data_IF_554684406000
#
_entry.id   IF_554684406000
#
_cell.length_a   1.000
_cell.length_b   1.000
_cell.length_c   1.000
_cell.angle_alpha   90.00
_cell.angle_beta   90.00
_cell.angle_gamma   90.00
#
_symmetry.space_group_name_H-M   'P 1'
#
loop_
_entity.id
_entity.type
_entity.pdbx_description
1 polymer ?
#
# COMPACT_ATOMS: atom_id res chain seq x y z
N UNK A 1 3.41 20.56 13.02
CA UNK A 1 4.51 20.70 11.36
C UNK A 1 4.12 21.37 10.03
N UNK A 2 3.87 22.56 9.63
CA UNK A 2 3.07 23.25 8.47
C UNK A 2 3.47 22.24 6.94
N UNK A 3 2.89 21.31 7.22
CA UNK A 3 2.45 20.67 5.80
C UNK A 3 1.82 21.33 4.36
N UNK A 4 1.02 22.12 4.97
CA UNK A 4 0.25 23.35 3.80
C UNK A 4 1.19 23.51 2.94
N UNK A 5 2.22 24.52 3.68
CA UNK A 5 2.92 25.31 3.03
C UNK A 5 3.60 24.56 1.67
N UNK A 6 4.38 23.26 1.55
CA UNK A 6 5.45 23.13 1.16
C UNK A 6 4.19 22.24 -0.61
N UNK A 7 3.02 21.90 0.48
CA UNK A 7 2.01 21.11 -0.69
C UNK A 7 1.82 21.83 -1.74
N UNK A 8 1.10 23.32 -1.09
CA UNK A 8 0.84 24.00 -1.69
C UNK A 8 1.96 24.62 -2.76
N UNK A 9 3.09 24.59 -2.42
CA UNK A 9 4.18 25.27 -3.31
C UNK A 9 4.28 24.00 -4.30
N UNK A 10 4.28 22.80 -4.49
CA UNK A 10 4.53 21.56 -5.02
C UNK A 10 3.30 21.59 -6.13
N UNK A 11 2.18 21.88 -5.69
CA UNK A 11 0.94 22.14 -6.69
C UNK A 11 1.15 23.39 -7.77
N UNK A 12 1.29 24.10 -6.68
CA UNK A 12 1.52 25.52 -7.87
C UNK A 12 2.28 25.42 -8.74
N UNK A 13 3.81 24.76 -8.78
CA UNK A 13 4.51 24.63 -9.36
C UNK A 13 4.50 24.21 -10.84
N UNK A 14 3.76 22.68 -10.40
CA UNK A 14 3.01 21.36 -11.43
C UNK A 14 2.71 22.24 -12.14
N UNK A 15 1.21 23.06 -11.60
CA UNK A 15 0.02 23.89 -12.52
C UNK A 15 0.82 24.64 -13.63
N UNK A 16 2.09 25.88 -12.77
CA UNK A 16 2.77 26.52 -14.33
C UNK A 16 3.51 25.42 -15.23
N UNK A 17 4.20 24.26 -14.33
CA UNK A 17 4.56 23.58 -15.48
C UNK A 17 3.99 22.81 -16.74
N UNK A 18 2.32 22.58 -16.39
CA UNK A 18 1.85 22.06 -17.14
C UNK A 18 1.29 23.25 -18.09
N UNK A 19 1.30 24.24 -17.74
CA UNK A 19 0.64 25.56 -18.45
C UNK A 19 1.61 25.75 -20.13
N UNK A 20 2.85 26.10 -19.28
CA UNK A 20 4.43 26.00 -19.87
C UNK A 20 4.36 25.53 -21.04
N UNK A 21 3.96 24.31 -20.66
CA UNK A 21 4.18 23.33 -21.50
C UNK A 21 3.22 22.32 -22.56
N UNK A 22 2.32 23.17 -22.72
CA UNK A 22 1.11 23.30 -23.29
C UNK A 22 1.14 22.99 -24.75
N UNK A 23 2.20 23.47 -25.59
CA UNK A 23 2.10 23.87 -26.88
C UNK A 23 2.89 22.34 -27.35
N UNK A 24 4.43 22.13 -26.30
CA UNK A 24 5.10 20.91 -26.79
C UNK A 24 4.26 19.54 -26.58
N UNK A 25 3.44 19.85 -25.17
CA UNK A 25 2.34 18.15 -25.13
C UNK A 25 1.43 17.98 -26.20
N UNK A 26 0.84 18.90 -27.09
CA UNK A 26 -0.08 19.02 -27.64
C UNK A 26 0.67 18.64 -29.24
N UNK A 27 1.95 18.69 -29.37
CA UNK A 27 2.69 18.72 -30.84
C UNK A 27 3.43 16.65 -30.47
N UNK A 28 3.71 17.03 -28.92
CA UNK A 28 4.01 15.61 -29.11
C UNK A 28 2.48 14.34 -28.97
N UNK A 29 1.52 15.00 -28.30
CA UNK A 29 0.42 14.16 -28.59
C UNK A 29 0.04 14.02 -29.82
N UNK A 30 0.35 14.60 -30.74
CA UNK A 30 0.11 14.23 -32.35
C UNK A 30 0.92 13.48 -32.77
N UNK A 31 2.16 13.39 -32.50
CA UNK A 31 2.96 12.20 -33.06
C UNK A 31 2.75 11.27 -32.14
N UNK A 32 2.34 11.18 -31.03
CA UNK A 32 2.34 9.95 -30.43
C UNK A 32 0.98 9.36 -31.41
N UNK A 33 0.04 9.68 -31.12
CA UNK A 33 -1.16 9.29 -32.28
C UNK A 33 -0.79 8.86 -33.40
N UNK A 34 0.03 9.95 -34.28
CA UNK A 34 0.36 9.48 -35.53
C UNK A 34 1.37 8.73 -35.91
N UNK A 35 2.35 8.57 -35.60
CA UNK A 35 3.69 7.94 -35.60
C UNK A 35 3.97 6.58 -34.92
N UNK A 36 3.73 7.21 -33.51
CA UNK A 36 3.73 5.72 -32.57
C UNK A 36 3.03 4.95 -32.52
N UNK A 37 1.49 5.54 -32.48
CA UNK A 37 0.23 4.75 -32.24
C UNK A 37 0.42 3.66 -33.18
N UNK A 38 0.19 3.48 -34.51
CA UNK A 38 -0.05 3.44 -35.70
C UNK A 38 1.01 1.79 -35.61
N UNK A 39 2.29 2.16 -35.42
CA UNK A 39 3.16 1.28 -35.94
C UNK A 39 2.97 0.09 -34.24
N UNK A 40 2.61 0.65 -33.14
CA UNK A 40 2.36 -0.09 -32.34
C UNK A 40 1.01 -1.00 -32.88
N UNK A 41 0.35 -0.36 -32.93
CA UNK A 41 -1.19 -1.70 -33.62
C UNK A 41 -0.44 -2.48 -34.97
N UNK A 42 0.21 -2.41 -35.52
CA UNK A 42 0.63 -3.13 -36.52
C UNK A 42 1.69 -3.83 -36.01
N UNK A 43 2.49 -3.85 -35.22
CA UNK A 43 3.63 -4.31 -34.46
C UNK A 43 2.82 -5.34 -33.38
N UNK A 44 1.88 -5.23 -32.78
CA UNK A 44 1.67 -6.24 -32.09
C UNK A 44 0.33 -6.64 -32.95
N UNK A 45 -0.67 -6.30 -33.58
CA UNK A 45 -1.44 -6.98 -34.48
C UNK A 45 -2.40 -6.71 -33.71
N UNK A 46 -2.64 -5.34 -33.27
CA UNK A 46 -4.06 -5.01 -32.24
C UNK A 46 -5.33 -5.36 -32.98
N UNK A 47 -6.37 -6.07 -32.25
CA UNK A 47 -7.89 -5.80 -32.64
C UNK A 47 -8.12 -4.24 -32.01
N UNK A 48 -9.48 -4.14 -32.81
CA UNK A 48 -10.73 -2.65 -33.07
C UNK A 48 -10.47 -2.40 -31.37
N UNK A 49 -10.65 -3.05 -30.35
CA UNK A 49 -10.62 -2.73 -29.20
C UNK A 49 -9.74 -2.35 -28.25
N UNK A 50 -8.42 -3.40 -28.52
CA UNK A 50 -7.51 -3.29 -28.04
C UNK A 50 -6.35 -1.53 -28.72
N UNK A 51 -7.06 -1.42 -29.95
CA UNK A 51 -6.60 -0.06 -30.97
C UNK A 51 -7.34 1.15 -30.14
N UNK A 52 -8.36 0.58 -29.75
CA UNK A 52 -9.29 1.74 -28.44
C UNK A 52 -8.81 1.75 -27.31
N UNK A 53 -8.20 1.04 -27.11
CA UNK A 53 -7.56 1.47 -25.32
C UNK A 53 -6.64 2.14 -25.77
N UNK A 54 -5.71 1.53 -26.74
CA UNK A 54 -4.63 2.24 -26.34
C UNK A 54 -4.57 4.01 -27.32
N UNK A 55 -5.53 3.98 -27.90
CA UNK A 55 -5.99 5.63 -27.84
C UNK A 55 -6.57 6.42 -26.74
N UNK A 56 -7.20 5.92 -25.77
CA UNK A 56 -7.38 5.92 -24.53
C UNK A 56 -6.50 6.60 -23.16
N UNK A 57 -5.22 5.80 -23.79
CA UNK A 57 -3.70 5.62 -23.27
C UNK A 57 -3.00 7.37 -23.40
N UNK A 58 -3.21 7.69 -24.76
CA UNK A 58 -2.63 8.67 -25.42
C UNK A 58 -2.83 9.77 -25.17
N UNK A 59 -3.64 10.73 -23.72
CA UNK A 59 -4.37 11.98 -23.49
C UNK A 59 -2.80 12.94 -22.76
N UNK A 60 -3.17 14.11 -23.37
CA UNK A 60 -2.27 15.28 -23.41
C UNK A 60 -1.81 15.09 -21.49
N UNK A 61 -2.66 14.83 -20.62
CA UNK A 61 -2.16 14.48 -19.21
C UNK A 61 -1.61 13.76 -18.55
N UNK A 62 -2.46 12.87 -19.59
CA UNK A 62 -1.01 11.42 -19.23
C UNK A 62 0.13 11.59 -19.80
N UNK A 63 0.16 12.14 -20.77
CA UNK A 63 1.34 12.34 -21.79
C UNK A 63 1.78 13.26 -20.96
N UNK A 64 1.55 14.33 -20.42
CA UNK A 64 2.59 15.47 -19.78
C UNK A 64 3.36 14.97 -17.97
N UNK A 65 2.17 13.65 -17.76
CA UNK A 65 2.92 13.04 -16.22
C UNK A 65 4.10 11.97 -16.58
N UNK A 66 4.02 11.71 -18.06
CA UNK A 66 5.01 10.76 -18.30
C UNK A 66 6.30 11.30 -19.02
N UNK A 67 6.34 12.76 -19.19
CA UNK A 67 6.99 13.41 -19.50
C UNK A 67 7.50 14.30 -18.72
N UNK A 68 6.70 14.89 -17.57
CA UNK A 68 7.38 15.06 -16.26
C UNK A 68 8.50 15.74 -15.98
N UNK A 69 8.73 13.82 -16.01
CA UNK A 69 10.70 13.31 -15.55
C UNK A 69 11.46 13.90 -16.35
N UNK A 70 11.01 14.02 -17.93
CA UNK A 70 11.82 14.20 -19.12
C UNK A 70 12.01 15.59 -19.68
N UNK A 71 10.77 16.13 -19.25
CA UNK A 71 11.12 17.56 -19.80
C UNK A 71 12.10 18.49 -20.03
N UNK A 72 12.78 17.83 -18.09
CA UNK A 72 14.53 18.58 -18.71
C UNK A 72 14.84 18.16 -19.11
N UNK A 73 14.93 17.24 -19.54
CA UNK A 73 16.22 16.34 -20.73
C UNK A 73 15.47 15.53 -21.72
N UNK A 74 16.10 15.99 -22.89
CA UNK A 74 16.59 15.42 -24.29
C UNK A 74 15.31 14.99 -25.16
N UNK A 75 14.72 15.13 -26.04
CA UNK A 75 13.69 14.30 -26.92
C UNK A 75 13.59 12.89 -27.32
N UNK A 76 14.99 12.57 -27.91
CA UNK A 76 14.86 10.94 -27.98
C UNK A 76 14.16 10.01 -27.20
N UNK A 77 14.96 10.00 -25.84
CA UNK A 77 14.43 9.25 -25.11
C UNK A 77 13.01 9.35 -24.49
N UNK A 78 12.34 10.49 -24.82
CA UNK A 78 11.24 10.55 -24.33
C UNK A 78 10.34 9.47 -24.96
N UNK A 79 10.14 9.40 -26.66
CA UNK A 79 9.92 8.39 -27.27
C UNK A 79 9.75 7.48 -27.07
N UNK A 80 11.00 6.64 -27.10
CA UNK A 80 11.17 5.44 -26.65
C UNK A 80 10.43 5.08 -25.18
N UNK A 81 10.95 5.80 -23.49
CA UNK A 81 9.90 5.62 -22.59
C UNK A 81 8.54 5.87 -22.51
N UNK A 82 7.88 6.17 -23.66
CA UNK A 82 6.33 6.25 -24.19
C UNK A 82 5.98 4.95 -24.73
N UNK A 83 6.91 4.69 -26.02
CA UNK A 83 6.49 3.78 -26.97
C UNK A 83 6.66 2.44 -25.61
N UNK A 84 7.76 1.90 -24.98
CA UNK A 84 8.10 1.11 -23.92
C UNK A 84 6.76 1.17 -22.97
N UNK A 85 6.26 2.30 -22.54
CA UNK A 85 5.22 2.44 -21.41
C UNK A 85 4.07 1.85 -21.84
N UNK A 86 3.82 2.25 -23.24
CA UNK A 86 2.73 1.73 -23.80
C UNK A 86 2.37 0.75 -24.38
N UNK A 87 3.80 0.13 -24.89
CA UNK A 87 3.34 -1.18 -24.78
C UNK A 87 3.21 -2.65 -24.03
N UNK A 88 3.88 -2.16 -22.61
CA UNK A 88 3.86 -3.00 -21.31
C UNK A 88 2.31 -2.76 -21.25
N UNK A 89 1.55 -1.51 -21.45
CA UNK A 89 0.04 -1.62 -20.66
C UNK A 89 -0.64 -2.04 -21.54
N UNK A 90 -0.42 -1.91 -23.06
CA UNK A 90 -1.49 -3.18 -23.59
C UNK A 90 -1.07 -3.93 -23.09
N UNK A 91 0.41 -4.74 -22.94
CA UNK A 91 0.37 -6.77 -23.20
C UNK A 91 0.11 -6.51 -21.73
N UNK A 92 0.44 -5.80 -20.49
CA UNK A 92 0.32 -6.16 -18.98
C UNK A 92 -0.85 -5.87 -18.42
N UNK A 93 -2.21 -4.63 -18.60
CA UNK A 93 -3.08 -4.55 -18.16
C UNK A 93 -4.27 -5.45 -17.72
N UNK A 94 -4.66 -5.95 -17.01
CA UNK A 94 -5.82 -6.64 -17.02
C UNK A 94 -7.30 -5.86 -17.44
N UNK A 95 -8.49 -6.41 -18.32
CA UNK A 95 -9.27 -5.92 -19.02
C UNK A 95 -9.93 -5.75 -17.79
N UNK A 96 -10.16 -7.02 -17.04
CA UNK A 96 -10.78 -7.36 -16.23
C UNK A 96 -10.38 -7.88 -14.85
N UNK A 97 -9.94 -7.85 -14.11
CA UNK A 97 -9.15 -8.21 -12.93
C UNK A 97 -9.41 -9.80 -12.54
N UNK A 98 -8.30 -10.82 -12.88
CA UNK A 98 -8.10 -12.53 -12.47
C UNK A 98 -8.69 -12.54 -11.36
N UNK A 99 -8.97 -11.59 -9.93
CA UNK A 99 -9.16 -11.70 -9.15
C UNK A 99 -10.33 -10.93 -8.14
N UNK A 100 -11.07 -10.94 -7.22
CA UNK A 100 -11.61 -9.75 -6.94
C UNK A 100 -10.45 -9.54 -5.38
N UNK A 101 -10.23 -7.79 -5.28
CA UNK A 101 -9.22 -7.75 -4.55
C UNK A 101 -9.70 -7.59 -3.33
N UNK A 102 -9.58 -7.25 -2.13
CA UNK A 102 -9.84 -6.76 -0.90
C UNK A 102 -10.73 -6.09 -0.88
N UNK A 103 -11.88 -5.95 -0.65
CA UNK A 103 -12.72 -4.90 -1.04
C UNK A 103 -12.30 -3.71 0.65
N UNK A 104 -11.45 -4.04 1.25
CA UNK A 104 -11.21 -3.64 2.53
C UNK A 104 -10.06 -2.42 2.13
N UNK A 105 -8.87 -2.55 0.81
CA UNK A 105 -7.83 -2.69 0.54
C UNK A 105 -7.60 -0.63 0.44
N UNK A 106 -8.18 -0.58 -0.89
CA UNK A 106 -8.28 0.65 -1.07
C UNK A 106 -9.62 1.38 -1.45
N UNK A 107 -9.62 2.62 -1.31
CA UNK A 107 -11.09 3.60 -1.72
C UNK A 107 -10.86 4.58 -2.08
N UNK A 108 -10.98 5.16 -3.07
CA UNK A 108 -11.68 6.29 -3.72
C UNK A 108 -12.72 6.76 -2.87
N UNK A 109 -12.36 7.95 -2.59
CA UNK A 109 -13.48 8.71 -1.98
C UNK A 109 -14.68 9.24 -3.16
N UNK A 110 -15.90 9.34 -3.16
CA UNK A 110 -16.84 9.96 -3.97
C UNK A 110 -16.98 10.96 -4.02
N UNK A 111 -16.93 11.91 -4.94
CA UNK A 111 -17.56 13.51 -4.90
C UNK A 111 -18.87 13.53 -4.05
N UNK A 112 -18.67 14.85 -2.63
CA UNK A 112 -17.77 16.12 -3.24
C UNK A 112 -16.28 15.69 -2.53
N UNK A 113 -15.40 14.44 -1.83
CA UNK A 113 -14.76 14.68 -1.26
C UNK A 113 -13.22 14.82 -1.62
N UNK A 114 -12.17 15.91 -1.44
CA UNK A 114 -11.51 16.34 -1.70
C UNK A 114 -10.88 17.21 -0.87
N UNK A 115 -9.46 17.27 -0.89
CA UNK A 115 -8.43 17.87 -0.38
C UNK A 115 -8.34 19.61 -0.68
N UNK A 116 -7.38 20.55 0.49
CA UNK A 116 -8.29 22.09 0.17
C UNK A 116 -7.11 22.37 -0.98
N UNK A 117 -6.69 21.47 -2.01
CA UNK A 117 -6.16 21.61 -3.47
C UNK A 117 -7.26 20.70 -4.42
N UNK A 118 -8.40 20.72 -4.13
CA UNK A 118 -9.39 20.17 -5.25
C UNK A 118 -8.75 18.62 -5.61
N UNK A 119 -7.75 18.01 -5.21
CA UNK A 119 -7.58 16.59 -5.19
C UNK A 119 -8.34 15.55 -4.58
N UNK A 120 -8.93 14.50 -5.31
CA UNK A 120 -9.42 13.57 -4.81
C UNK A 120 -8.47 12.98 -3.85
N UNK A 121 -9.44 12.05 -3.06
CA UNK A 121 -8.50 11.39 -1.96
C UNK A 121 -8.66 9.78 -1.91
N UNK A 122 -7.57 8.82 -1.67
CA UNK A 122 -6.98 7.71 -1.54
C UNK A 122 -7.15 7.33 -0.27
N UNK A 123 -7.53 6.29 0.28
CA UNK A 123 -7.38 5.56 1.62
C UNK A 123 -6.94 4.18 1.44
N UNK A 124 -5.67 4.06 2.03
CA UNK A 124 -5.33 2.51 1.63
C UNK A 124 -5.12 2.13 2.73
N UNK A 125 -5.74 0.88 3.16
CA UNK A 125 -5.48 0.11 4.85
C UNK A 125 -4.44 -1.44 4.52
N UNK A 126 -3.34 -1.38 4.53
CA UNK A 126 -2.14 -2.16 4.15
C UNK A 126 -2.45 -3.14 5.05
N UNK A 127 -3.34 -3.02 6.41
CA UNK A 127 -3.92 -4.23 6.84
C UNK A 127 -4.70 -5.44 6.52
N UNK A 128 -5.04 -4.85 5.56
CA UNK A 128 -5.95 -6.22 4.35
C UNK A 128 -5.13 -6.72 3.11
N UNK A 129 -3.79 -6.39 3.28
CA UNK A 129 -2.95 -7.14 2.44
C UNK A 129 -2.66 -8.81 3.26
N UNK A 130 -2.58 -8.60 4.45
CA UNK A 130 -2.05 -9.95 4.47
C UNK A 130 -2.51 -10.80 4.34
N UNK A 131 -3.96 -11.38 3.74
CA UNK A 131 -5.26 -12.27 2.96
C UNK A 131 -4.81 -12.52 1.71
N UNK A 132 -3.86 -12.20 1.08
CA UNK A 132 -3.71 -11.98 -0.19
C UNK A 132 -1.78 -12.87 -0.90
N UNK A 133 -2.37 -13.46 -1.41
CA UNK A 133 -0.60 -14.19 -1.78
C UNK A 133 -0.44 -14.02 -3.28
N UNK A 134 -1.12 -14.31 -4.25
CA UNK A 134 -1.37 -15.16 -5.71
C UNK A 134 -1.33 -14.13 -7.01
N UNK A 135 -2.90 -12.96 -6.36
CA UNK A 135 -3.05 -12.04 -7.71
C UNK A 135 -3.23 -10.87 -7.19
N UNK A 136 -2.62 -10.30 -6.11
CA UNK A 136 -2.77 -9.10 -5.86
C UNK A 136 -2.33 -7.43 -6.73
N UNK A 137 -1.44 -8.49 -7.17
CA UNK A 137 -0.48 -7.62 -8.68
C UNK A 137 -1.74 -6.77 -9.47
N UNK A 138 -2.67 -7.64 -10.10
CA UNK A 138 -2.99 -8.22 -10.97
C UNK A 138 -4.16 -6.88 -10.56
N UNK A 139 -4.88 -7.30 -9.57
CA UNK A 139 -5.83 -6.41 -8.73
C UNK A 139 -5.02 -4.40 -8.70
N UNK A 140 -3.93 -4.57 -8.21
CA UNK A 140 -2.94 -3.80 -7.99
C UNK A 140 -3.28 -2.64 -9.63
N UNK A 141 -2.64 -3.39 -10.66
CA UNK A 141 -2.85 -2.81 -12.30
C UNK A 141 -3.99 -2.44 -12.26
N UNK A 142 -4.85 -3.30 -12.69
CA UNK A 142 -6.30 -2.89 -12.78
C UNK A 142 -6.96 -1.36 -11.47
N UNK A 143 -6.74 -1.34 -10.39
CA UNK A 143 -6.80 0.17 -9.78
C UNK A 143 -6.35 1.00 -10.10
N UNK A 144 -4.96 0.88 -10.72
CA UNK A 144 -4.17 2.31 -10.68
C UNK A 144 -4.49 2.76 -12.23
N UNK A 145 -4.96 1.69 -13.49
CA UNK A 145 -5.24 1.93 -14.48
C UNK A 145 -6.85 3.14 -14.20
N UNK A 146 -7.29 2.65 -13.47
CA UNK A 146 -8.73 2.90 -13.04
C UNK A 146 -8.52 3.79 -12.27
N UNK A 147 -7.54 4.15 -11.51
CA UNK A 147 -7.46 5.57 -10.73
C UNK A 147 -7.27 6.73 -11.84
N UNK A 148 -6.19 6.11 -13.20
CA UNK A 148 -5.88 7.06 -14.18
C UNK A 148 -6.69 7.97 -15.11
N UNK A 149 -7.69 6.59 -15.55
CA UNK A 149 -9.02 6.95 -16.20
C UNK A 149 -9.92 7.74 -15.66
N UNK A 150 -9.81 7.71 -14.57
CA UNK A 150 -11.03 8.14 -13.67
C UNK A 150 -10.61 10.00 -13.11
N UNK A 151 -9.20 10.44 -13.37
CA UNK A 151 -8.65 11.23 -13.12
C UNK A 151 -8.97 12.24 -14.49
N UNK A 152 -8.84 11.28 -15.72
CA UNK A 152 -9.15 12.32 -16.76
C UNK A 152 -10.99 12.16 -17.50
N UNK A 153 -11.63 11.56 -16.24
CA UNK A 153 -13.35 11.53 -16.35
C UNK A 153 -13.72 13.01 -15.48
N UNK A 154 -12.90 12.87 -13.86
CA UNK A 154 -13.04 14.05 -13.63
C UNK A 154 -12.53 15.12 -14.45
N UNK A 155 -11.69 15.42 -15.26
CA UNK A 155 -11.28 16.59 -15.67
C UNK A 155 -12.31 16.79 -17.07
N UNK A 156 -12.94 16.28 -17.43
CA UNK A 156 -13.77 16.09 -18.87
C UNK A 156 -14.77 16.70 -18.16
N UNK A 157 -15.60 16.12 -17.47
CA UNK A 157 -16.61 16.96 -16.36
C UNK A 157 -16.05 18.63 -15.80
N UNK A 158 -15.13 18.74 -15.44
CA UNK A 158 -14.87 19.89 -15.35
C UNK A 158 -14.85 20.64 -16.05
N UNK A 159 -14.72 20.69 -17.29
CA UNK A 159 -14.39 21.72 -18.43
C UNK A 159 -15.19 22.82 -18.10
N UNK A 160 -16.55 22.58 -17.84
CA UNK A 160 -17.62 24.09 -17.85
C UNK A 160 -17.44 24.92 -16.68
N UNK A 161 -16.53 24.23 -15.88
CA UNK A 161 -16.27 24.76 -13.92
C UNK A 161 -15.23 25.07 -13.79
N UNK A 162 -14.01 24.61 -13.88
CA UNK A 162 -12.63 24.88 -13.72
C UNK A 162 -11.66 25.43 -14.38
N UNK A 163 -11.08 26.34 -13.62
CA UNK A 163 -9.55 27.25 -14.87
C UNK A 163 -8.62 26.04 -14.76
N UNK A 164 -8.43 25.06 -13.82
CA UNK A 164 -7.34 23.99 -13.39
C UNK A 164 -7.59 22.65 -14.00
N UNK A 165 -6.85 22.00 -14.72
CA UNK A 165 -6.94 20.00 -14.38
C UNK A 165 -6.59 19.79 -13.25
N UNK A 166 -6.97 18.64 -12.33
CA UNK A 166 -6.78 17.84 -11.39
C UNK A 166 -6.00 16.90 -12.04
N UNK A 167 -4.11 17.30 -11.87
CA UNK A 167 -3.22 16.03 -11.98
C UNK A 167 -2.76 15.10 -11.06
N UNK A 168 -3.35 14.83 -9.83
CA UNK A 168 -2.52 14.10 -8.55
C UNK A 168 -4.24 13.94 -7.66
N UNK A 169 -3.92 12.46 -7.12
CA UNK A 169 -4.36 12.20 -5.70
C UNK A 169 -3.31 12.73 -4.47
N UNK A 170 -4.04 12.37 -3.61
CA UNK A 170 -3.42 12.64 -2.57
C UNK A 170 -3.80 11.08 -1.60
N UNK A 171 -3.49 10.56 -0.90
CA UNK A 171 -3.40 9.01 -0.93
C UNK A 171 -3.63 9.23 0.68
N UNK A 172 -4.01 8.87 1.99
CA UNK A 172 -3.98 8.72 2.99
C UNK A 172 -4.04 7.06 3.58
N UNK A 173 -2.76 7.02 4.03
CA UNK A 173 -2.17 5.08 4.55
C UNK A 173 -2.61 4.70 6.16
N UNK A 174 -3.51 4.12 6.30
CA UNK A 174 -4.06 4.13 7.58
C UNK A 174 -2.75 3.01 7.97
N UNK A 175 -1.95 3.02 8.68
CA UNK A 175 -1.02 2.34 9.70
C UNK A 175 -1.37 1.61 10.69
N UNK A 176 -2.78 1.40 11.08
CA UNK A 176 -3.74 0.91 12.21
C UNK A 176 -3.98 -0.95 11.90
N UNK A 177 -3.00 -1.68 12.50
CA UNK A 177 -2.92 -3.28 12.46
C UNK A 177 -1.85 -3.55 11.49
N UNK A 178 -1.26 -2.72 10.92
CA UNK A 178 0.30 -2.89 10.03
C UNK A 178 1.04 -3.60 11.09
N UNK A 179 1.83 -5.18 10.57
CA UNK A 179 3.30 -4.91 11.41
C UNK A 179 4.09 -5.70 10.27
N UNK A 180 5.49 -5.46 11.00
CA UNK A 180 6.56 -6.18 10.15
C UNK A 180 6.36 -7.48 9.23
N UNK A 181 6.18 -8.26 10.41
CA UNK A 181 5.39 -9.59 9.65
C UNK A 181 4.41 -9.58 8.42
N UNK A 182 3.68 -8.46 8.50
CA UNK A 182 2.61 -8.37 7.22
C UNK A 182 2.54 -7.89 6.15
N UNK A 183 4.20 -7.10 6.22
CA UNK A 183 4.53 -6.66 5.00
C UNK A 183 5.47 -7.39 3.39
N UNK A 184 4.47 -7.58 2.68
CA UNK A 184 4.97 -8.10 1.75
C UNK A 184 6.42 -7.00 1.03
N UNK A 185 7.27 -7.09 1.49
CA UNK A 185 8.31 -6.42 0.85
C UNK A 185 8.20 -6.46 -0.43
N UNK A 186 8.30 -7.86 -1.25
CA UNK A 186 8.23 -8.02 -2.87
C UNK A 186 7.41 -7.51 -3.40
N UNK A 187 5.79 -7.47 -2.81
CA UNK A 187 5.15 -6.51 -3.57
C UNK A 187 5.61 -4.87 -3.58
N UNK A 188 6.23 -4.47 -2.52
CA UNK A 188 6.32 -3.47 -2.39
C UNK A 188 7.09 -2.89 -3.60
N UNK A 189 8.63 -4.14 -3.43
CA UNK A 189 9.40 -3.83 -4.39
C UNK A 189 9.20 -3.53 -6.22
N UNK A 190 8.43 -4.85 -6.14
CA UNK A 190 7.45 -4.95 -7.79
C UNK A 190 6.84 -3.57 -7.75
N UNK A 191 6.10 -3.02 -6.81
CA UNK A 191 5.65 -1.96 -7.51
C UNK A 191 5.79 -0.41 -7.64
N UNK A 192 7.14 -0.38 -7.26
CA UNK A 192 8.34 0.46 -7.32
C UNK A 192 8.88 -0.11 -8.37
N UNK A 193 9.41 -0.73 -8.58
CA UNK A 193 10.24 -1.00 -10.24
C UNK A 193 9.33 -1.15 -11.29
N UNK A 194 7.95 -1.83 -11.14
CA UNK A 194 7.37 -2.14 -12.47
C UNK A 194 6.02 -1.01 -12.49
N UNK A 195 5.84 -0.31 -11.42
CA UNK A 195 4.52 0.54 -11.28
C UNK A 195 4.38 1.61 -11.83
N UNK A 196 5.58 2.17 -10.89
CA UNK A 196 5.23 3.87 -10.46
C UNK A 196 6.17 4.68 -11.47
N UNK A 197 7.05 4.07 -12.21
CA UNK A 197 7.72 4.44 -13.66
C UNK A 197 6.98 4.43 -14.54
N UNK A 198 6.08 3.66 -15.24
CA UNK A 198 4.65 3.34 -15.43
C UNK A 198 3.83 4.26 -15.21
N UNK A 199 3.18 5.08 -14.20
CA UNK A 199 2.26 5.84 -13.87
C UNK A 199 2.85 6.78 -12.65
N UNK A 200 4.07 7.85 -13.53
CA UNK A 200 4.96 8.51 -13.06
C UNK A 200 3.80 9.41 -12.70
N UNK A 201 3.27 10.41 -11.54
CA UNK A 201 3.16 11.78 -11.22
C UNK A 201 1.41 11.74 -10.66
N UNK A 202 0.85 10.39 -10.28
CA UNK A 202 -0.55 10.08 -10.03
C UNK A 202 -0.44 10.82 -8.51
N UNK A 203 0.04 10.20 -7.53
CA UNK A 203 0.48 10.51 -6.29
C UNK A 203 0.68 12.36 -6.34
N UNK A 204 0.21 13.06 -5.27
CA UNK A 204 0.48 14.27 -4.94
C UNK A 204 1.42 14.33 -3.29
N UNK A 205 0.59 13.90 -2.83
CA UNK A 205 0.96 13.69 -1.40
C UNK A 205 0.57 12.29 -1.08
N UNK A 206 1.46 11.46 0.03
CA UNK A 206 1.43 10.83 0.96
C UNK A 206 1.17 10.70 2.49
N UNK A 207 -0.10 10.58 2.88
CA UNK A 207 -0.08 10.80 4.91
C UNK A 207 -0.60 9.62 4.81
N UNK A 208 0.66 8.86 6.10
CA UNK A 208 0.66 8.32 6.75
C UNK A 208 0.20 8.65 8.31
N UNK A 209 -1.09 7.91 8.79
CA UNK A 209 -1.61 8.38 9.74
C UNK A 209 -1.32 6.78 10.93
N UNK A 210 -2.00 7.10 11.96
CA UNK A 210 -1.70 5.98 13.37
C UNK A 210 -0.31 5.67 13.58
N UNK A 211 0.66 6.23 12.66
CA UNK A 211 1.64 5.83 13.00
C UNK A 211 2.38 5.97 14.21
N UNK A 212 2.92 4.70 14.84
CA UNK A 212 3.79 4.51 16.21
C UNK A 212 5.15 3.83 15.94
N UNK A 213 5.99 4.04 16.88
CA UNK A 213 7.04 3.69 16.89
C UNK A 213 7.58 2.38 16.37
N UNK A 214 6.64 1.25 16.24
CA UNK A 214 6.22 -0.19 15.82
C UNK A 214 6.33 -0.14 14.43
N UNK A 215 6.22 0.78 13.79
CA UNK A 215 6.69 1.53 12.38
C UNK A 215 7.72 1.69 11.93
N UNK A 216 8.34 1.86 12.55
CA UNK A 216 9.40 2.64 12.32
C UNK A 216 10.64 1.74 11.48
N UNK A 217 10.86 0.38 11.67
CA UNK A 217 11.51 -0.59 10.75
C UNK A 217 11.09 -0.64 9.45
N UNK A 218 9.50 -0.29 9.62
CA UNK A 218 8.58 -0.56 7.89
C UNK A 218 9.06 0.42 7.15
N UNK A 219 9.01 1.78 7.76
CA UNK A 219 9.66 3.10 7.00
C UNK A 219 10.85 3.36 6.44
N UNK A 220 11.96 2.63 7.69
CA UNK A 220 13.43 2.33 7.00
C UNK A 220 13.50 1.88 6.24
N UNK A 221 13.12 0.55 5.89
CA UNK A 221 12.70 -0.46 4.73
C UNK A 221 12.27 0.36 3.38
N UNK A 222 11.26 0.89 3.53
CA UNK A 222 10.76 2.17 2.41
C UNK A 222 11.13 3.14 1.90
N UNK A 223 12.23 3.60 2.84
CA UNK A 223 13.22 4.55 2.45
C UNK A 223 14.29 3.83 1.62
N UNK A 224 14.85 3.09 1.41
CA UNK A 224 15.65 2.75 0.77
C UNK A 224 15.51 1.97 -0.53
N UNK A 225 14.01 1.57 -0.61
CA UNK A 225 13.54 0.96 -1.54
C UNK A 225 12.79 2.31 -2.68
N UNK A 226 11.90 3.15 -1.92
CA UNK A 226 11.32 4.66 -2.54
C UNK A 226 12.53 5.47 -3.31
N UNK A 227 12.13 6.24 -4.54
CA UNK A 227 13.02 7.41 -4.90
C UNK A 227 13.12 8.53 -4.23
N UNK A 228 13.84 9.45 -4.49
CA UNK A 228 14.03 10.75 -3.09
C UNK A 228 13.03 11.89 -3.49
N UNK A 229 12.44 11.50 -4.80
CA UNK A 229 10.97 12.58 -5.03
C UNK A 229 9.60 11.89 -4.14
N UNK A 230 9.69 10.53 -4.47
CA UNK A 230 8.91 9.99 -3.36
C UNK A 230 8.84 10.26 -2.53
N UNK A 231 10.17 10.65 -1.53
CA UNK A 231 10.44 10.53 -0.29
C UNK A 231 9.47 12.02 0.42
N UNK A 232 10.08 12.82 -0.94
CA UNK A 232 9.80 14.31 -0.14
C UNK A 232 8.12 14.84 -0.11
N UNK A 233 7.37 13.63 -0.28
CA UNK A 233 5.87 13.46 -0.36
C UNK A 233 5.21 13.38 0.54
N UNK A 234 6.31 12.13 1.67
CA UNK A 234 5.90 11.11 2.49
C UNK A 234 5.43 12.72 3.97
N UNK A 235 4.10 12.47 4.33
CA UNK A 235 4.29 13.23 5.59
C UNK A 235 3.63 11.96 6.55
N UNK A 236 3.75 12.57 7.60
CA UNK A 236 3.40 11.74 8.82
C UNK A 236 3.05 12.99 9.99
N UNK A 237 1.36 13.30 9.64
CA UNK A 237 0.40 14.05 10.33
C UNK A 237 0.02 13.71 11.67
N UNK A 238 -0.11 14.75 12.88
CA UNK A 238 -1.04 14.22 13.58
C UNK A 238 -2.43 14.69 13.27
N UNK A 239 -3.51 13.99 13.25
CA UNK A 239 -4.82 13.98 13.08
C UNK A 239 -5.39 14.95 13.06
N UNK A 240 -4.57 16.23 13.72
CA UNK A 240 -4.97 17.89 13.71
C UNK A 240 -4.39 18.29 12.82
N UNK A 241 -3.41 18.22 12.21
CA UNK A 241 -2.30 18.38 11.39
C UNK A 241 -3.51 18.13 9.87
N UNK A 242 -3.61 16.68 9.63
CA UNK A 242 -4.33 16.34 8.50
C UNK A 242 -5.70 17.30 8.39
N UNK A 243 -6.34 17.49 9.32
CA UNK A 243 -7.67 18.58 9.00
C UNK A 243 -6.83 19.67 8.53
N UNK A 244 -6.08 20.30 8.72
CA UNK A 244 -5.86 21.35 7.84
C UNK A 244 -5.17 21.26 6.10
N UNK A 245 -5.10 20.04 5.72
CA UNK A 245 -5.05 19.34 4.69
C UNK A 245 -6.55 19.20 3.81
N UNK A 246 -6.84 18.30 4.88
CA UNK A 246 -8.28 17.13 4.23
C UNK A 246 -9.05 18.10 4.81
N UNK A 247 -10.02 19.11 4.75
CA UNK A 247 -11.45 19.28 5.31
C UNK A 247 -12.14 17.81 6.22
N UNK A 248 -12.91 18.52 7.53
CA UNK A 248 -13.50 16.97 7.76
C UNK A 248 -15.12 16.83 7.19
N UNK A 249 -15.02 17.77 6.39
CA UNK A 249 -16.68 17.25 5.19
C UNK A 249 -15.69 16.42 4.23
N UNK A 250 -14.39 15.94 4.16
CA UNK A 250 -14.05 14.85 3.07
C UNK A 250 -13.99 13.74 3.43
N UNK A 251 -13.45 13.68 4.78
CA UNK A 251 -13.42 12.75 5.55
C UNK A 251 -14.16 11.38 5.96
N UNK A 252 -14.34 10.46 6.40
CA UNK A 252 -14.86 9.61 6.39
C UNK A 252 -14.79 9.59 8.33
N UNK A 253 -15.86 9.36 9.17
CA UNK A 253 -15.97 9.26 10.31
C UNK A 253 -14.79 8.22 11.47
N UNK A 254 -14.50 7.42 10.40
CA UNK A 254 -13.69 6.78 11.10
C UNK A 254 -11.99 7.23 11.09
N UNK A 255 -12.11 8.40 10.73
CA UNK A 255 -10.76 9.57 10.75
C UNK A 255 -11.46 10.67 11.07
N UNK A 256 -12.05 10.89 12.31
CA UNK A 256 -12.84 12.40 12.89
C UNK A 256 -13.54 12.92 11.92
N UNK A 257 -13.66 12.73 10.59
CA UNK A 257 -14.98 13.83 9.67
C UNK A 257 -16.52 13.60 9.52
N UNK A 258 -17.03 13.94 8.85
CA UNK A 258 -18.27 13.82 8.79
C UNK A 258 -19.15 13.35 7.29
N UNK A 259 -18.06 12.70 7.32
CA UNK A 259 -18.65 11.38 6.23
C UNK A 259 -19.30 10.42 6.79
N UNK A 260 -19.94 9.18 5.69
CA UNK A 260 -20.37 8.06 6.41
C UNK A 260 -18.89 7.60 7.09
N UNK A 261 -19.03 5.90 7.69
CA UNK A 261 -17.81 5.20 7.72
C UNK A 261 -17.18 4.67 6.17
N UNK A 262 -16.13 4.26 6.55
CA UNK A 262 -15.22 3.94 5.27
C UNK A 262 -16.08 2.84 4.25
N UNK A 263 -16.39 1.57 4.61
CA UNK A 263 -17.01 0.75 4.57
C UNK A 263 -18.53 0.90 4.22
N UNK A 264 -19.44 2.06 4.35
CA UNK A 264 -20.81 2.32 4.39
C UNK A 264 -20.67 2.85 2.85
N UNK A 265 -19.50 3.67 2.60
CA UNK A 265 -19.60 4.48 1.18
C UNK A 265 -19.27 3.86 -0.27
N UNK A 266 -20.14 4.30 -1.37
CA UNK A 266 -19.29 3.46 -2.21
C UNK A 266 -17.70 3.94 -2.67
N UNK A 267 -17.37 2.64 -3.27
CA UNK A 267 -16.02 3.04 -3.57
C UNK A 267 -16.28 2.76 -5.45
N UNK A 268 -15.86 3.81 -5.89
CA UNK A 268 -15.76 3.94 -7.75
C UNK A 268 -14.78 3.04 -8.02
N UNK A 269 -13.76 2.67 -7.07
CA UNK A 269 -12.84 1.66 -7.61
C UNK A 269 -12.78 0.48 -7.83
N UNK A 270 -14.23 0.16 -7.05
CA UNK A 270 -15.35 -1.75 -7.15
C UNK A 270 -15.04 -1.88 -8.47
N UNK A 271 -14.72 -3.25 -8.50
CA UNK A 271 -14.60 -3.65 -9.37
C UNK A 271 -16.36 -4.29 -10.06
N UNK A 272 -17.21 -3.92 -10.74
CA UNK A 272 -18.45 -4.31 -10.94
C UNK A 272 -18.93 -5.84 -10.51
N UNK A 273 -19.97 -5.56 -9.15
CA UNK A 273 -19.99 -7.47 -8.97
C UNK A 273 -20.59 -8.02 -10.23
N UNK A 274 -20.61 -9.27 -10.31
CA UNK A 274 -20.91 -9.89 -10.97
C UNK A 274 -22.31 -10.19 -11.10
N UNK A 275 -23.51 -9.82 -11.61
CA UNK A 275 -24.62 -9.92 -11.93
C UNK A 275 -25.20 -10.70 -12.30
N UNK A 276 -24.68 -12.27 -11.93
CA UNK A 276 -24.75 -13.72 -11.17
C UNK A 276 -24.83 -13.78 -10.23
N UNK A 277 -24.80 -13.47 -9.61
CA UNK A 277 -25.43 -13.36 -7.96
C UNK A 277 -26.66 -12.79 -7.47
N UNK A 278 -27.91 -14.09 -7.79
CA UNK A 278 -28.89 -13.79 -7.32
C UNK A 278 -28.52 -12.76 -5.81
N UNK A 279 -29.13 -11.62 -5.43
CA UNK A 279 -29.73 -11.52 -3.76
C UNK A 279 -30.42 -12.20 -3.24
N UNK A 280 -29.72 -12.72 -2.38
CA UNK A 280 -30.38 -13.42 -1.14
C UNK A 280 -31.74 -12.27 -0.65
N UNK A 281 -33.05 -12.09 -0.22
CA UNK A 281 -33.72 -11.29 0.39
C UNK A 281 -33.65 -11.47 1.89
N UNK A 282 -33.51 -10.72 2.50
CA UNK A 282 -33.71 -10.70 4.21
C UNK A 282 -34.88 -11.95 4.82
N UNK A 283 -34.70 -12.86 4.96
CA UNK A 283 -35.49 -13.88 5.67
C UNK A 283 -36.19 -12.97 6.70
N UNK A 284 -37.29 -12.87 6.38
CA UNK A 284 -38.53 -12.37 7.99
C UNK A 284 -38.76 -13.54 8.48
N UNK A 285 -38.20 -14.15 9.52
CA UNK A 285 -38.76 -14.88 10.62
C UNK A 285 -40.59 -14.64 10.48
N UNK A 286 -41.53 -15.82 10.13
CA UNK A 286 -42.55 -16.39 10.63
C UNK A 286 -42.83 -17.73 9.93
N UNK A 287 -42.71 -18.91 10.84
CA UNK A 287 -43.83 -20.46 10.25
C UNK A 287 -42.76 -21.57 9.95
N UNK A 288 -42.53 -22.52 10.97
CA UNK A 288 -41.82 -23.45 10.97
C UNK A 288 -43.29 -24.79 10.95
N UNK A 289 -42.55 -25.67 9.70
CA UNK A 289 -43.09 -27.13 10.07
C UNK A 289 -42.29 -28.08 10.28
N UNK A 290 -42.61 -29.33 10.44
CA UNK A 290 -41.80 -29.77 11.93
C UNK A 290 -41.10 -30.78 11.44
N UNK A 291 -39.55 -30.91 12.48
CA UNK A 291 -38.29 -31.84 11.99
C UNK A 291 -38.62 -33.08 11.88
N UNK A 292 -38.01 -33.03 10.62
CA UNK A 292 -37.22 -33.96 10.41
C UNK A 292 -36.26 -34.69 10.21
N UNK A 293 -35.98 -35.79 11.13
CA UNK A 293 -34.90 -36.43 11.90
C UNK A 293 -33.64 -36.25 11.06
N UNK A 294 -32.71 -36.00 11.37
CA UNK A 294 -31.29 -36.15 10.60
C UNK A 294 -30.82 -37.59 11.05
N UNK A 295 -30.16 -37.99 10.35
CA UNK A 295 -29.68 -39.42 10.78
C UNK A 295 -28.20 -39.33 12.06
N UNK A 296 -28.16 -39.65 12.83
CA UNK A 296 -26.98 -39.69 13.69
C UNK A 296 -25.83 -39.73 12.75
N UNK A 297 -24.95 -38.12 13.68
CA UNK A 297 -23.24 -38.87 13.22
C UNK A 297 -22.76 -40.04 13.45
N UNK A 298 -22.00 -40.33 12.65
CA UNK A 298 -21.37 -41.86 12.43
C UNK A 298 -20.10 -40.97 14.02
N UNK A 299 -20.34 -42.43 14.78
CA UNK A 299 -18.93 -42.11 15.96
C UNK A 299 -17.67 -41.69 14.90
N UNK A 300 -16.74 -40.70 15.40
CA UNK A 300 -15.74 -39.91 14.70
C UNK A 300 -14.37 -41.24 15.21
N UNK A 301 -14.22 -42.01 14.46
CA UNK A 301 -13.25 -42.95 14.23
C UNK A 301 -12.11 -41.79 15.28
N UNK A 302 -12.03 -42.89 16.62
CA UNK A 302 -10.68 -42.41 17.71
C UNK A 302 -9.43 -42.66 16.99
N UNK A 303 -8.34 -41.98 16.55
CA UNK A 303 -7.20 -42.30 16.05
C UNK A 303 -6.61 -42.50 17.16
N UNK A 304 -5.65 -43.40 17.16
CA UNK A 304 -4.84 -43.49 18.23
C UNK A 304 -3.44 -42.78 18.38
N UNK A 305 -3.13 -42.32 19.61
CA UNK A 305 -2.29 -40.63 20.01
C UNK A 305 -0.91 -41.06 18.94
N UNK A 306 -0.44 -42.31 18.86
CA UNK A 306 0.91 -42.89 18.64
C UNK A 306 0.75 -43.15 16.87
N UNK A 307 -1.22 -43.17 16.42
CA UNK A 307 -0.80 -43.35 14.83
C UNK A 307 -0.17 -42.54 13.50
N UNK A 308 0.55 -42.70 12.70
CA UNK A 308 1.32 -42.19 11.85
C UNK A 308 0.57 -40.78 10.97
N UNK A 309 -1.23 -41.00 11.10
CA UNK A 309 -1.77 -40.39 10.64
C UNK A 309 -2.48 -39.33 12.12
N UNK A 310 -2.09 -39.03 13.28
CA UNK A 310 -2.26 -38.11 14.11
C UNK A 310 -1.63 -36.92 13.50
N UNK A 311 -1.99 -36.03 13.41
CA UNK A 311 -0.98 -34.58 12.68
C UNK A 311 -0.61 -33.85 14.08
N UNK A 312 -0.75 -34.33 14.98
CA UNK A 312 -0.03 -33.87 16.60
C UNK A 312 1.09 -34.94 17.14
N UNK A 313 1.05 -35.77 16.25
CA UNK A 313 2.29 -37.04 16.60
C UNK A 313 3.59 -36.21 17.56
N UNK A 314 3.51 -36.73 18.74
CA UNK A 314 4.60 -36.34 19.48
C UNK A 314 4.50 -34.91 20.50
N UNK A 315 3.09 -34.65 20.37
CA UNK A 315 2.55 -33.37 20.78
C UNK A 315 1.52 -33.60 22.19
N UNK A 316 1.50 -33.70 23.62
CA UNK A 316 1.06 -33.18 24.79
C UNK A 316 -0.56 -32.92 24.17
N UNK A 317 -1.19 -33.68 23.52
CA UNK A 317 -2.67 -32.63 23.73
C UNK A 317 -3.71 -33.46 23.65
N UNK A 318 -4.27 -33.08 24.83
CA UNK A 318 -5.88 -33.78 25.39
C UNK A 318 -7.43 -33.13 24.41
N UNK A 319 -7.83 -34.20 23.68
CA UNK A 319 -8.84 -33.92 23.32
C UNK A 319 -10.35 -33.74 24.39
N UNK A 320 -10.54 -32.44 24.65
CA UNK A 320 -11.64 -31.67 25.25
C UNK A 320 -12.84 -32.21 24.58
N UNK A 321 -13.94 -32.90 25.33
CA UNK A 321 -15.58 -33.33 24.99
C UNK A 321 -16.24 -31.83 24.74
N UNK A 322 -15.62 -30.94 23.89
CA UNK A 322 -16.60 -29.25 24.01
C UNK A 322 -18.32 -30.12 23.19
N UNK A 323 -19.01 -29.62 23.57
CA UNK A 323 -20.52 -29.75 23.34
C UNK A 323 -20.87 -28.56 21.96
N UNK A 324 -20.06 -27.94 21.72
CA UNK A 324 -19.81 -27.37 20.14
C UNK A 324 -19.07 -28.04 19.29
N UNK A 325 -19.02 -28.41 18.24
CA UNK A 325 -18.37 -29.36 17.41
C UNK A 325 -17.45 -28.29 16.73
N UNK A 326 -16.42 -27.88 17.13
CA UNK A 326 -15.09 -27.48 17.14
C UNK A 326 -13.88 -28.17 18.17
N UNK A 327 -13.11 -28.94 17.33
CA UNK A 327 -12.43 -29.43 17.53
C UNK A 327 -10.69 -28.56 17.55
N UNK A 328 -11.12 -27.48 18.70
CA UNK A 328 -9.47 -26.71 18.89
C UNK A 328 -8.66 -27.41 19.51
N UNK A 329 -7.40 -28.09 19.70
CA UNK A 329 -6.97 -28.33 20.67
C UNK A 329 -6.03 -27.21 21.22
N UNK A 330 -6.29 -26.96 22.68
CA UNK A 330 -5.80 -25.96 23.64
C UNK A 330 -3.86 -26.68 23.94
N UNK A 331 -3.03 -25.86 23.62
CA UNK A 331 -1.92 -25.98 24.23
C UNK A 331 -1.96 -25.83 25.68
N UNK A 332 -1.42 -26.95 26.80
CA UNK A 332 -0.91 -26.53 27.72
C UNK A 332 -0.04 -25.52 28.32
N UNK A 333 0.62 -25.22 27.76
CA UNK A 333 1.92 -24.42 28.17
C UNK A 333 1.68 -23.06 27.80
N UNK A 334 1.15 -22.34 27.98
CA UNK A 334 0.88 -20.50 27.85
C UNK A 334 0.95 -19.86 28.82
N UNK A 335 2.58 -19.62 29.59
CA UNK A 335 3.54 -18.70 30.10
C UNK A 335 4.62 -18.30 30.37
N UNK A 336 5.64 -19.79 30.18
CA UNK A 336 6.86 -19.49 30.47
C UNK A 336 7.67 -19.54 29.56
N UNK A 337 7.24 -19.31 28.13
CA UNK A 337 8.17 -19.05 26.83
C UNK A 337 8.47 -17.61 27.15
N UNK A 338 7.83 -16.64 27.51
CA UNK A 338 8.91 -15.19 28.01
C UNK A 338 9.96 -15.09 28.44
N UNK A 339 9.82 -15.79 29.80
CA UNK A 339 10.90 -15.93 30.31
C UNK A 339 12.44 -16.66 30.08
N UNK A 340 12.08 -17.49 29.43
CA UNK A 340 13.25 -18.29 28.32
C UNK A 340 13.73 -17.82 27.31
N UNK A 341 12.76 -17.12 26.92
CA UNK A 341 13.40 -16.16 25.72
C UNK A 341 14.45 -15.08 26.13
N UNK A 342 13.69 -14.20 27.32
CA UNK A 342 14.91 -13.39 28.05
C UNK A 342 15.86 -13.57 27.95
N UNK A 343 15.69 -15.14 29.07
CA UNK A 343 17.04 -15.29 29.60
C UNK A 343 18.02 -15.99 28.20
N UNK A 344 17.24 -16.77 27.30
CA UNK A 344 18.22 -17.03 25.91
C UNK A 344 18.86 -15.68 25.48
N UNK A 345 17.94 -14.68 25.18
CA UNK A 345 18.76 -12.98 24.72
C UNK A 345 19.88 -12.68 25.35
N UNK A 346 19.62 -12.65 26.48
CA UNK A 346 20.75 -11.98 27.79
C UNK A 346 21.88 -13.28 27.70
N UNK A 347 21.66 -14.18 27.65
CA UNK A 347 22.98 -15.14 27.20
C UNK A 347 23.59 -14.61 25.68
N UNK A 348 22.76 -14.93 25.02
CA UNK A 348 23.44 -14.15 23.34
C UNK A 348 24.05 -13.20 23.53
N UNK A 349 23.38 -12.17 24.13
CA UNK A 349 24.01 -10.67 24.47
C UNK A 349 25.13 -10.72 25.36
N UNK A 350 25.15 -11.41 26.25
CA UNK A 350 26.48 -11.52 27.38
C UNK A 350 27.84 -12.33 26.34
N UNK A 351 26.98 -13.86 25.65
CA UNK A 351 28.49 -13.91 24.47
C UNK A 351 28.82 -13.35 23.67
N UNK A 352 28.21 -12.56 23.20
CA UNK A 352 28.70 -11.92 21.92
C UNK A 352 29.30 -10.75 22.29
N UNK A 353 29.05 -9.88 23.54
CA UNK A 353 29.96 -8.49 24.28
C UNK A 353 30.90 -8.62 25.30
N UNK A 354 30.80 -10.11 25.75
CA UNK A 354 31.97 -10.41 27.23
C UNK A 354 33.04 -10.07 26.81
N UNK A 355 33.78 -9.78 25.50
CA UNK A 355 35.01 -9.64 25.04
C UNK A 355 35.53 -8.58 24.93
N UNK A 356 34.75 -7.39 24.44
CA UNK A 356 34.71 -6.21 24.71
C UNK A 356 34.51 -5.50 25.73
N UNK A 357 33.48 -5.91 26.29
CA UNK A 357 33.52 -5.29 28.12
C UNK A 357 34.63 -5.53 29.10
N UNK A 358 35.23 -6.52 28.59
CA UNK A 358 36.48 -7.44 29.51
C UNK A 358 37.27 -6.37 28.78
N UNK A 359 37.53 -6.22 27.43
CA UNK A 359 38.45 -5.37 27.14
C UNK A 359 38.54 -3.86 27.98
N UNK A 360 37.72 -3.21 27.53
CA UNK A 360 37.44 -1.90 28.26
C UNK A 360 37.70 -1.76 29.59
N UNK A 361 37.35 -2.45 30.57
CA UNK A 361 37.14 -2.60 31.83
C UNK A 361 39.09 -2.76 31.86
N UNK A 362 39.37 -3.59 31.62
CA UNK A 362 41.03 -3.52 31.78
C UNK A 362 41.78 -2.52 30.99
N UNK A 363 41.29 -1.54 30.01
CA UNK A 363 41.80 -0.28 29.52
C UNK A 363 41.61 0.77 30.73
N UNK A 364 40.29 0.72 31.45
CA UNK A 364 39.87 1.80 32.14
C UNK A 364 40.89 1.62 33.38
N UNK A 365 40.96 0.16 34.08
CA UNK A 365 42.17 -0.07 34.85
C UNK A 365 43.04 0.40 34.82
N UNK A 366 43.88 0.08 33.82
CA UNK A 366 45.14 0.73 33.40
C UNK A 366 44.99 1.97 33.26
N UNK A 367 44.19 2.70 32.95
CA UNK A 367 44.22 4.16 32.96
C UNK A 367 44.30 4.77 34.72
N UNK A 368 43.35 3.92 35.15
CA UNK A 368 43.15 4.68 36.78
C UNK A 368 44.88 4.13 37.19
N UNK A 369 45.21 3.27 36.94
CA UNK A 369 46.89 3.09 37.43
C UNK A 369 47.82 3.84 37.10
N UNK A 370 47.74 4.56 36.20
CA UNK A 370 48.46 5.54 35.41
C UNK A 370 48.19 7.03 35.73
N UNK A 371 47.08 7.12 36.45
CA UNK A 371 46.69 7.85 36.91
C UNK A 371 46.82 8.45 38.30
N UNK A 372 47.30 7.32 39.25
CA UNK A 372 47.49 7.26 40.25
C UNK A 372 49.11 7.19 40.67
N UNK A 373 49.68 6.63 39.76
CA UNK A 373 51.19 6.75 39.39
C UNK A 373 51.43 7.93 39.19
N UNK A 374 51.29 9.13 38.20
CA UNK A 374 51.26 10.12 37.89
C UNK A 374 50.86 11.09 39.47
N UNK A 375 49.42 10.73 40.17
CA UNK A 375 49.56 11.76 41.09
C UNK A 375 50.76 11.26 42.04
N UNK A 376 51.11 9.84 42.50
CA UNK A 376 52.10 10.26 43.00
C UNK A 376 53.44 10.26 43.45
N UNK A 377 54.02 10.39 41.61
CA UNK A 377 54.83 11.52 40.88
C UNK A 377 54.84 12.67 41.22
N UNK A 378 53.95 13.13 41.65
CA UNK A 378 53.64 14.77 41.70
C UNK A 378 53.90 14.87 43.40
N UNK A 379 53.23 14.10 44.12
CA UNK A 379 53.74 14.50 45.48
C UNK A 379 55.35 14.25 46.10
N UNK A 380 55.82 13.51 45.33
CA UNK A 380 57.20 13.54 45.41
C UNK A 380 58.43 14.13 44.69
N UNK A 381 57.93 15.03 44.17
CA UNK A 381 58.66 16.19 43.55
C UNK A 381 58.79 17.36 44.63
#
# INVERSE_FOLDING_TARGET
>A
MDISTPLRFDHDQLKLLYFENLELLSDFQTKLREQILPNVVDELELNDEDTRMAKRVAHGRSIFRMLKVNIIITRPQEVETMRTTLLWRITNLPVIPSTYGPADLLYCLPPPAHDVLDRPILILRPASLNDFSDSIKDYLLYVIENLRAHLQDINSSLRDCSEYPVLQYIIIIDMTNVSLRSMNVDLLGWYIREIVPRFPGLLGAVFMINYTWTHAGLWNFAKRVLPENALSKVFFPSMEALYDVVPLSSLPQDYGGRLPLLKDLPNILGVPANPSSPAVPPRTDSDYPPRYSHPKPAAATQISPRSRYNPFFGYPVMPTSSRSGSFVPHLHHGRQRKRDLVRTLAVLWWERWKTSITLSLLLLLASCIVRIANRRRHLTR
#
